data_IF_331427655965
#
_entry.id   IF_331427655965
#
_cell.length_a   1.000
_cell.length_b   1.000
_cell.length_c   1.000
_cell.angle_alpha   90.00
_cell.angle_beta   90.00
_cell.angle_gamma   90.00
#
_symmetry.space_group_name_H-M   'P 1'
#
loop_
_entity.id
_entity.type
_entity.pdbx_description
1 polymer ?
#
# COMPACT_ATOMS: atom_id res chain seq x y z
N UNK A 1 -10.68 8.24 6.75
CA UNK A 1 -9.84 7.65 6.21
C UNK A 1 -10.55 7.07 4.71
N UNK A 2 -10.36 7.07 3.69
CA UNK A 2 -10.37 6.17 2.54
C UNK A 2 -9.16 5.63 2.11
N UNK A 3 -9.75 3.95 2.00
CA UNK A 3 -8.74 3.21 1.53
C UNK A 3 -9.18 2.49 -0.15
N UNK A 4 -8.10 2.94 -0.63
CA UNK A 4 -8.21 2.19 -2.41
C UNK A 4 -6.87 1.60 -2.96
N UNK A 5 -6.96 0.32 -3.63
CA UNK A 5 -6.16 -0.39 -4.33
C UNK A 5 -6.71 -0.50 -5.84
N UNK A 6 -5.29 -0.93 -6.38
CA UNK A 6 -5.73 -1.35 -7.75
C UNK A 6 -6.28 -0.14 -8.47
N UNK A 7 -5.61 0.80 -8.32
CA UNK A 7 -6.58 2.32 -9.32
C UNK A 7 -5.61 2.67 -10.42
N UNK A 8 -4.57 1.76 -10.85
CA UNK A 8 -3.45 2.34 -11.67
C UNK A 8 -4.24 2.58 -12.95
N UNK A 9 -5.31 2.51 -13.48
CA UNK A 9 -6.06 2.98 -14.62
C UNK A 9 -5.55 1.51 -15.80
N UNK A 10 -4.68 2.09 -17.25
CA UNK A 10 -4.17 1.16 -17.64
C UNK A 10 -2.65 1.41 -18.67
N UNK A 11 -2.43 0.20 -18.90
CA UNK A 11 -1.08 0.56 -19.54
C UNK A 11 -0.59 1.71 -21.01
N UNK A 12 -1.61 1.75 -21.43
CA UNK A 12 -1.79 2.17 -22.79
C UNK A 12 -2.40 3.81 -22.93
N UNK A 13 -2.41 4.61 -23.87
CA UNK A 13 -3.21 5.55 -23.92
C UNK A 13 -4.92 5.31 -24.01
N UNK A 14 -5.21 5.89 -23.16
CA UNK A 14 -5.59 7.50 -22.75
C UNK A 14 -4.64 7.07 -20.89
N UNK A 15 -4.32 5.98 -20.72
CA UNK A 15 -3.90 5.82 -19.19
C UNK A 15 -4.88 5.91 -17.87
N UNK A 16 -5.92 5.89 -18.27
CA UNK A 16 -7.31 5.48 -17.27
C UNK A 16 -8.42 4.76 -17.81
N UNK A 17 -8.74 4.54 -16.69
CA UNK A 17 -10.17 3.62 -17.35
C UNK A 17 -11.36 4.13 -16.46
N UNK A 18 -13.10 3.50 -16.95
CA UNK A 18 -13.91 3.81 -16.72
C UNK A 18 -14.19 3.57 -15.28
N UNK A 19 -13.77 2.87 -14.94
CA UNK A 19 -13.78 2.28 -13.12
C UNK A 19 -12.71 3.15 -12.42
N UNK A 20 -12.23 3.43 -12.91
CA UNK A 20 -11.05 4.75 -11.76
C UNK A 20 -11.51 5.76 -11.93
N UNK A 21 -12.16 6.01 -12.42
CA UNK A 21 -12.68 7.40 -12.98
C UNK A 21 -14.19 7.37 -12.16
N UNK A 22 -15.19 6.39 -12.28
CA UNK A 22 -16.25 6.39 -11.64
C UNK A 22 -15.42 6.17 -9.83
N UNK A 23 -14.51 5.49 -9.26
CA UNK A 23 -14.06 5.34 -7.87
C UNK A 23 -13.64 6.66 -7.64
N UNK A 24 -13.14 7.38 -8.24
CA UNK A 24 -12.62 8.80 -8.10
C UNK A 24 -13.94 9.84 -7.99
N UNK A 25 -14.65 9.74 -8.64
CA UNK A 25 -16.22 10.40 -8.45
C UNK A 25 -16.62 10.08 -6.85
N UNK A 26 -16.84 8.78 -6.72
CA UNK A 26 -17.19 8.26 -5.36
C UNK A 26 -16.32 8.87 -4.48
N UNK A 27 -14.96 9.14 -4.70
CA UNK A 27 -14.19 9.01 -3.52
C UNK A 27 -14.09 10.86 -2.84
N UNK A 28 -14.46 11.41 -4.30
CA UNK A 28 -14.84 12.87 -4.26
C UNK A 28 -16.49 13.10 -3.45
N UNK A 29 -16.97 12.32 -3.54
CA UNK A 29 -18.51 12.39 -3.01
C UNK A 29 -18.12 12.48 -1.56
N UNK A 30 -17.71 11.39 -1.29
CA UNK A 30 -17.31 10.91 0.43
C UNK A 30 -16.48 12.06 1.17
N UNK A 31 -15.62 12.85 0.03
CA UNK A 31 -14.70 13.89 0.62
C UNK A 31 -15.71 15.19 0.94
N UNK A 32 -17.30 15.30 0.32
CA UNK A 32 -17.72 15.96 0.29
C UNK A 32 -18.72 16.06 1.50
N UNK A 33 -18.84 15.48 2.15
CA UNK A 33 -19.91 14.40 2.92
C UNK A 33 -19.38 14.48 4.17
N UNK A 34 -18.15 13.81 4.17
CA UNK A 34 -17.30 13.55 5.62
C UNK A 34 -15.46 14.28 5.56
N UNK A 35 -15.53 14.49 6.65
CA UNK A 35 -14.00 15.17 6.78
C UNK A 35 -12.86 13.99 6.49
N UNK A 36 -12.87 14.05 5.46
CA UNK A 36 -11.65 12.82 4.88
C UNK A 36 -10.19 13.74 5.28
N UNK A 37 -9.43 12.55 6.21
CA UNK A 37 -7.88 13.05 6.64
C UNK A 37 -6.74 12.59 5.61
N UNK A 38 -7.34 11.46 4.72
CA UNK A 38 -5.94 10.84 4.25
C UNK A 38 -6.82 9.84 3.68
N UNK A 39 -5.96 9.16 2.34
CA UNK A 39 -6.23 8.45 1.47
C UNK A 39 -4.96 7.39 1.52
N UNK A 40 -5.50 6.76 1.82
CA UNK A 40 -4.31 5.51 2.06
C UNK A 40 -4.42 4.18 0.59
N UNK A 41 -3.42 4.53 -0.29
CA UNK A 41 -3.32 3.43 -1.67
C UNK A 41 -2.96 2.67 -1.12
N UNK A 42 -3.38 0.80 -1.22
CA UNK A 42 -2.78 -0.13 -1.43
C UNK A 42 -1.72 -0.77 -2.54
N UNK A 43 -1.39 0.29 -3.34
CA UNK A 43 -0.68 -0.37 -4.35
C UNK A 43 -1.39 -0.76 -5.87
N UNK A 44 -0.48 -1.15 -6.70
CA UNK A 44 -0.74 -1.19 -8.18
C UNK A 44 -1.17 -0.07 -8.35
N UNK A 45 -0.54 1.21 -8.05
CA UNK A 45 -0.48 2.63 -8.81
C UNK A 45 -0.38 2.89 -10.22
N UNK A 46 0.22 2.34 -11.11
CA UNK A 46 0.24 2.44 -12.72
C UNK A 46 0.30 0.84 -13.48
N UNK A 47 -0.79 0.65 -13.49
CA UNK A 47 -0.74 -0.73 -14.37
C UNK A 47 0.11 -0.57 -16.08
N UNK A 48 0.18 -1.48 -16.63
CA UNK A 48 0.68 -3.12 -15.85
C UNK A 48 2.03 -2.73 -15.72
N UNK A 49 2.77 -2.17 -15.85
CA UNK A 49 4.19 -1.80 -15.70
C UNK A 49 4.91 -1.26 -15.28
N UNK A 50 4.26 -0.60 -14.31
CA UNK A 50 4.64 0.96 -13.31
C UNK A 50 5.00 2.23 -14.22
N UNK A 51 5.97 2.72 -13.68
CA UNK A 51 6.40 3.70 -14.55
C UNK A 51 7.46 3.43 -15.01
N UNK A 52 6.97 3.68 -16.61
CA UNK A 52 8.51 3.39 -17.33
C UNK A 52 10.02 4.47 -17.62
N UNK A 53 9.68 5.76 -17.14
CA UNK A 53 10.74 6.38 -17.30
C UNK A 53 11.26 7.10 -15.76
N UNK A 54 10.74 8.02 -15.29
CA UNK A 54 11.62 8.68 -14.11
C UNK A 54 10.24 9.80 -13.33
N UNK A 55 10.53 10.08 -12.35
CA UNK A 55 9.88 11.31 -11.70
C UNK A 55 8.61 12.33 -12.93
N UNK A 56 9.25 12.31 -13.81
CA UNK A 56 8.43 13.20 -14.73
C UNK A 56 7.21 12.70 -15.41
N UNK A 57 7.32 11.51 -15.72
CA UNK A 57 6.34 10.49 -16.61
C UNK A 57 4.70 11.32 -16.53
N UNK A 58 3.92 11.50 -17.76
CA UNK A 58 2.89 11.60 -18.10
C UNK A 58 2.01 10.95 -17.33
N UNK A 59 2.13 9.30 -17.19
CA UNK A 59 1.62 8.86 -16.09
C UNK A 59 1.30 9.42 -15.23
N UNK A 60 1.65 10.05 -14.22
CA UNK A 60 1.49 10.69 -12.64
C UNK A 60 0.49 11.30 -13.15
N UNK A 61 0.42 12.33 -14.06
CA UNK A 61 -0.27 13.57 -14.82
C UNK A 61 -1.71 12.92 -15.18
N UNK A 62 -2.13 11.60 -15.99
CA UNK A 62 -2.77 11.08 -16.73
C UNK A 62 -3.55 10.24 -15.74
N UNK A 63 -3.19 9.29 -15.31
CA UNK A 63 -3.71 8.16 -14.06
C UNK A 63 -3.90 8.86 -12.87
N UNK A 64 -2.94 9.75 -12.28
CA UNK A 64 -3.48 9.91 -11.04
C UNK A 64 -3.82 11.87 -10.88
N UNK A 65 -2.95 12.63 -10.87
CA UNK A 65 -3.58 14.11 -10.96
C UNK A 65 -5.05 14.58 -11.83
N UNK A 66 -4.98 14.16 -12.70
CA UNK A 66 -6.41 14.51 -13.74
C UNK A 66 -7.49 13.88 -13.60
N UNK A 67 -7.30 11.95 -12.93
CA UNK A 67 -8.35 11.37 -12.53
C UNK A 67 -9.33 11.94 -10.99
N UNK A 68 -7.84 12.02 -9.84
CA UNK A 68 -8.36 12.68 -8.84
C UNK A 68 -7.99 13.86 -8.24
N UNK A 69 -8.97 14.61 -9.73
CA UNK A 69 -7.99 16.14 -9.43
C UNK A 69 -10.03 17.38 -8.69
N UNK A 70 -10.78 16.71 -8.44
CA UNK A 70 -11.76 17.39 -7.73
C UNK A 70 -11.28 18.09 -6.71
N UNK A 71 -11.70 19.13 -6.26
CA UNK A 71 -11.58 20.24 -4.86
C UNK A 71 -11.54 19.47 -4.23
N UNK A 72 -12.64 18.32 -3.74
CA UNK A 72 -12.66 17.85 -2.17
C UNK A 72 -11.53 16.83 -2.43
N UNK A 73 -10.56 16.74 -3.19
CA UNK A 73 -9.61 15.48 -3.01
C UNK A 73 -8.21 16.04 -3.41
N UNK A 74 -8.17 17.25 -3.76
CA UNK A 74 -6.99 18.00 -3.85
C UNK A 74 -6.39 18.40 -2.54
N UNK A 75 -6.90 18.76 -1.55
CA UNK A 75 -6.24 18.90 -0.13
C UNK A 75 -5.62 17.70 0.95
N UNK A 76 -6.47 16.31 -0.08
CA UNK A 76 -5.98 15.25 0.69
C UNK A 76 -4.93 14.35 0.54
N UNK A 77 -4.15 13.69 1.61
CA UNK A 77 -2.90 13.14 1.31
C UNK A 77 -2.90 11.96 0.69
N UNK A 78 -2.13 11.36 -0.13
CA UNK A 78 -2.15 10.01 -0.15
C UNK A 78 -0.81 9.48 0.60
N UNK A 79 -0.99 8.57 0.80
CA UNK A 79 0.04 7.60 1.52
C UNK A 79 0.16 6.56 0.91
N UNK A 80 1.38 6.13 -0.05
CA UNK A 80 1.48 4.87 -1.14
C UNK A 80 2.24 3.65 -0.70
N UNK A 81 1.61 2.52 -0.88
CA UNK A 81 2.86 1.42 -1.03
C UNK A 81 2.34 1.45 -2.54
N UNK A 82 3.57 0.25 -2.84
CA UNK A 82 4.08 -0.22 -3.81
C UNK A 82 3.10 -1.68 -3.97
N UNK A 83 2.44 -1.77 -5.62
CA UNK A 83 2.46 -3.46 -5.54
C UNK A 83 3.06 -4.10 -6.47
N UNK A 84 2.99 -5.22 -7.45
CA UNK A 84 3.47 -5.83 -8.26
C UNK A 84 4.38 -5.68 -9.76
N UNK A 85 2.81 -4.48 -10.17
CA UNK A 85 2.77 -3.84 -11.26
C UNK A 85 3.29 -2.57 -11.22
N UNK A 86 3.98 -1.74 -10.02
CA UNK A 86 4.64 -0.77 -9.45
C UNK A 86 5.79 -1.61 -9.77
N UNK A 87 6.37 -2.74 -8.98
CA UNK A 87 7.53 -2.62 -8.83
C UNK A 87 8.78 -3.76 -10.53
N UNK A 88 7.14 -3.88 -11.29
CA UNK A 88 8.09 -4.38 -13.12
C UNK A 88 8.44 -3.30 -13.47
N UNK A 89 8.29 -1.69 -12.85
CA UNK A 89 8.79 -0.10 -13.42
C UNK A 89 9.92 0.56 -12.43
N UNK A 90 9.88 1.54 -12.47
CA UNK A 90 10.88 2.37 -11.93
C UNK A 90 10.08 2.43 -10.64
N UNK A 91 10.20 1.77 -9.76
CA UNK A 91 9.78 2.18 -8.16
C UNK A 91 10.35 3.75 -7.82
N UNK A 92 11.49 3.86 -8.16
CA UNK A 92 12.44 4.73 -7.49
C UNK A 92 11.56 6.23 -8.46
N UNK A 93 10.91 6.10 -9.49
CA UNK A 93 10.62 6.92 -9.44
C UNK A 93 9.00 7.81 -9.25
N UNK A 94 8.34 6.81 -8.67
CA UNK A 94 7.16 7.02 -7.52
C UNK A 94 7.69 7.45 -6.57
N UNK A 95 8.97 7.44 -5.68
CA UNK A 95 9.63 7.69 -4.43
C UNK A 95 9.74 9.07 -5.28
N UNK A 96 10.42 9.22 -5.46
CA UNK A 96 11.07 10.50 -6.39
C UNK A 96 10.06 11.78 -6.85
N UNK A 97 8.58 11.34 -7.10
CA UNK A 97 7.09 11.78 -7.15
C UNK A 97 6.84 12.29 -5.96
N UNK A 98 7.44 12.26 -4.67
CA UNK A 98 7.13 12.50 -3.53
C UNK A 98 7.24 13.81 -3.51
N UNK A 99 8.41 14.50 -4.48
CA UNK A 99 8.79 15.76 -4.22
C UNK A 99 8.44 17.13 -5.37
N UNK A 100 7.37 16.67 -6.09
CA UNK A 100 6.84 17.16 -7.12
C UNK A 100 4.93 17.35 -6.65
N UNK A 101 4.58 16.47 -6.23
CA UNK A 101 3.52 16.59 -5.44
C UNK A 101 2.98 16.24 -4.10
N UNK A 102 2.20 17.45 -3.28
CA UNK A 102 2.03 17.70 -2.07
C UNK A 102 0.93 16.65 -1.55
N UNK A 103 0.43 16.03 -2.40
CA UNK A 103 -1.17 14.99 -1.99
C UNK A 103 -0.14 13.76 -2.36
N UNK A 104 1.58 13.55 -2.95
CA UNK A 104 1.86 11.82 -3.32
C UNK A 104 2.86 11.55 -2.23
N UNK A 105 2.52 10.75 -1.10
CA UNK A 105 3.53 10.76 0.14
C UNK A 105 4.21 9.15 0.07
N UNK A 106 5.21 9.38 -0.90
CA UNK A 106 6.07 7.77 -0.96
C UNK A 106 7.44 7.86 -0.68
N UNK A 107 7.49 8.04 0.71
CA UNK A 107 9.16 8.55 0.88
C UNK A 107 9.99 7.67 0.98
N UNK A 108 9.46 6.44 0.90
CA UNK A 108 10.40 5.15 1.10
C UNK A 108 9.43 3.71 0.83
N UNK A 109 10.07 2.58 0.07
CA UNK A 109 9.26 1.46 0.38
C UNK A 109 8.29 0.54 1.67
N UNK A 110 9.37 1.32 3.08
CA UNK A 110 8.88 1.05 4.16
C UNK A 110 8.77 2.25 4.99
N UNK A 111 7.59 3.14 5.56
CA UNK A 111 7.62 4.00 6.40
C UNK A 111 5.71 4.05 6.83
N UNK A 112 6.14 5.07 7.66
CA UNK A 112 5.25 4.94 8.68
C UNK A 112 4.76 6.85 9.11
N UNK A 113 3.31 6.68 9.53
CA UNK A 113 3.01 8.22 10.03
C UNK A 113 1.64 7.71 11.00
N UNK A 114 2.00 9.09 12.05
CA UNK A 114 1.15 8.79 13.23
C UNK A 114 0.14 9.98 12.69
N UNK A 115 -1.09 9.96 12.45
CA UNK A 115 -2.23 10.22 12.28
C UNK A 115 -2.84 10.89 13.68
N UNK A 116 -3.14 12.19 13.62
CA UNK A 116 -4.33 12.50 14.79
C UNK A 116 -5.59 13.03 14.17
N UNK A 117 -6.79 11.86 15.50
CA UNK A 117 -8.35 12.18 14.95
C UNK A 117 -8.26 13.09 16.15
N UNK A 118 -8.85 14.38 16.22
CA UNK A 118 -9.30 15.27 16.93
C UNK A 118 -7.68 15.39 17.87
N UNK A 119 -8.40 16.05 19.31
CA UNK A 119 -7.14 16.29 20.23
C UNK A 119 -6.23 15.01 20.90
N UNK A 120 -7.31 13.97 20.68
CA UNK A 120 -6.35 12.60 21.53
C UNK A 120 -6.39 11.32 21.08
N UNK A 121 -6.95 11.06 19.98
CA UNK A 121 -7.11 10.04 19.40
C UNK A 121 -5.43 9.69 18.37
N UNK A 122 -4.71 9.08 18.85
CA UNK A 122 -3.57 8.65 17.60
C UNK A 122 -3.53 7.35 16.93
N UNK A 123 -3.31 7.51 15.89
CA UNK A 123 -3.55 6.79 14.35
C UNK A 123 -2.25 6.12 14.17
N UNK A 124 -1.49 5.20 14.35
CA UNK A 124 -0.86 4.75 13.51
C UNK A 124 -0.61 4.16 12.47
N UNK A 125 -0.32 4.62 11.17
CA UNK A 125 0.08 4.50 9.73
C UNK A 125 1.00 3.59 9.55
N UNK A 126 1.21 2.06 9.30
CA UNK A 126 2.63 1.67 8.67
C UNK A 126 1.99 0.95 7.41
N UNK A 127 3.08 1.80 6.98
CA UNK A 127 3.42 1.39 4.97
C UNK A 127 4.27 0.24 4.99
N UNK A 128 3.79 -0.82 4.48
CA UNK A 128 4.90 -2.09 4.21
C UNK A 128 5.09 -2.54 2.57
N UNK A 129 5.92 -2.85 2.19
CA UNK A 129 6.44 -3.02 0.85
C UNK A 129 6.05 -5.09 0.74
N UNK A 130 5.14 -5.63 0.37
CA UNK A 130 5.11 -6.87 0.43
C UNK A 130 5.44 -7.77 -0.87
N UNK A 131 6.35 -7.14 -1.91
CA UNK A 131 7.09 -7.92 -2.83
C UNK A 131 8.03 -7.05 -2.41
N UNK A 132 9.15 -7.01 -1.28
CA UNK A 132 10.43 -7.05 -0.80
C UNK A 132 9.84 -8.39 0.64
N UNK A 133 9.03 -8.16 1.06
CA UNK A 133 8.76 -9.51 1.77
C UNK A 133 8.27 -10.94 1.08
N UNK A 134 7.69 -10.81 0.03
CA UNK A 134 7.22 -12.16 -0.42
C UNK A 134 7.58 -12.28 -2.03
N UNK A 135 8.40 -11.58 -2.48
CA UNK A 135 8.60 -11.70 -3.95
C UNK A 135 7.85 -11.11 -5.14
N UNK A 136 7.54 -11.01 -6.40
CA UNK A 136 6.72 -10.72 -7.56
C UNK A 136 6.21 -11.84 -7.42
N UNK A 137 4.86 -12.09 -7.41
CA UNK A 137 3.96 -13.14 -7.62
C UNK A 137 4.16 -14.04 -9.14
N UNK A 138 5.02 -13.49 -10.08
CA UNK A 138 4.83 -14.22 -11.22
C UNK A 138 6.19 -15.10 -11.27
N UNK A 139 7.36 -14.68 -10.04
CA UNK A 139 8.64 -14.87 -10.45
C UNK A 139 8.53 -16.21 -9.29
N UNK A 140 8.14 -17.43 -9.46
CA UNK A 140 8.10 -18.35 -8.31
C UNK A 140 8.95 -19.08 -7.77
N UNK A 141 9.20 -18.30 -6.52
CA UNK A 141 9.93 -17.85 -5.51
C UNK A 141 10.51 -19.30 -5.07
N UNK A 142 11.63 -19.82 -5.62
CA UNK A 142 12.64 -20.65 -5.74
C UNK A 142 13.17 -20.40 -4.07
N UNK A 143 13.22 -20.52 -2.84
CA UNK A 143 13.68 -20.36 -1.80
C UNK A 143 14.36 -21.45 -1.62
N UNK A 144 15.07 -21.62 -1.91
CA UNK A 144 16.77 -22.96 -1.76
C UNK A 144 16.76 -23.09 -0.16
N UNK A 145 16.22 -23.89 0.64
CA UNK A 145 16.41 -23.79 1.66
C UNK A 145 16.56 -25.08 2.07
N UNK A 146 17.58 -25.74 3.48
CA UNK A 146 17.87 -26.79 3.47
C UNK A 146 16.59 -26.66 4.72
N UNK A 147 16.47 -28.35 4.90
CA UNK A 147 15.33 -28.42 5.54
C UNK A 147 15.85 -28.27 7.15
N UNK A 148 14.86 -27.95 8.27
CA UNK A 148 15.24 -27.51 9.47
C UNK A 148 15.39 -26.17 10.03
N UNK A 149 15.07 -24.97 9.01
CA UNK A 149 15.85 -24.18 9.95
C UNK A 149 14.89 -22.66 9.30
N UNK A 150 13.65 -23.05 9.71
CA UNK A 150 12.66 -21.93 10.42
C UNK A 150 11.72 -21.34 8.50
N UNK A 151 11.58 -19.89 8.66
CA UNK A 151 11.35 -19.68 7.33
C UNK A 151 12.26 -19.12 6.78
N UNK A 152 12.49 -19.37 5.76
CA UNK A 152 13.90 -18.94 4.95
C UNK A 152 13.62 -17.43 4.29
N UNK A 153 15.07 -16.65 4.27
CA UNK A 153 14.49 -15.84 4.35
C UNK A 153 15.83 -14.71 3.70
N UNK A 154 15.89 -14.10 2.69
CA UNK A 154 16.99 -12.99 2.42
C UNK A 154 17.40 -12.16 3.16
N UNK A 155 18.69 -11.53 3.43
CA UNK A 155 19.04 -10.33 4.27
C UNK A 155 18.36 -9.21 4.21
N UNK A 156 17.91 -8.74 2.98
CA UNK A 156 16.76 -7.87 2.73
C UNK A 156 15.52 -7.90 3.71
N UNK A 157 15.20 -9.27 3.42
CA UNK A 157 13.42 -9.86 3.66
C UNK A 157 13.64 -9.67 5.50
N UNK A 158 14.92 -10.17 5.95
CA UNK A 158 14.87 -9.94 7.41
C UNK A 158 15.00 -8.33 7.95
N UNK A 159 15.65 -7.66 7.02
CA UNK A 159 16.00 -6.21 7.11
C UNK A 159 14.42 -5.46 7.18
N UNK A 160 13.63 -5.92 6.27
CA UNK A 160 12.38 -5.54 6.25
C UNK A 160 11.28 -5.79 7.21
N UNK A 161 11.47 -7.47 8.05
CA UNK A 161 10.71 -7.68 9.27
C UNK A 161 11.17 -6.83 10.58
N UNK A 162 12.60 -6.82 10.38
CA UNK A 162 13.40 -5.69 11.82
C UNK A 162 12.59 -4.60 11.72
N UNK A 163 12.73 -4.06 10.58
CA UNK A 163 12.20 -2.46 10.36
C UNK A 163 10.48 -2.56 11.13
N UNK A 164 9.67 -3.08 10.40
CA UNK A 164 7.92 -3.72 10.84
C UNK A 164 7.99 -3.45 12.12
N UNK A 165 8.90 -4.47 12.85
CA UNK A 165 8.60 -4.35 14.39
C UNK A 165 9.69 -3.69 15.06
N UNK A 166 10.76 -2.83 14.50
CA UNK A 166 10.64 -1.50 15.16
C UNK A 166 9.77 -0.55 15.27
N UNK A 167 9.08 -0.32 13.94
CA UNK A 167 8.10 0.66 13.58
C UNK A 167 7.34 0.52 14.87
N UNK A 168 6.18 -0.97 14.92
CA UNK A 168 5.60 -1.11 15.43
C UNK A 168 5.96 -0.52 17.39
N UNK A 169 6.92 -1.35 17.57
CA UNK A 169 7.33 -1.21 19.23
C UNK A 169 7.82 0.03 19.68
N UNK A 170 8.11 0.83 18.79
CA UNK A 170 8.37 2.49 19.16
C UNK A 170 6.68 3.26 19.39
N UNK A 171 5.77 2.68 19.13
CA UNK A 171 4.29 2.91 19.26
C UNK A 171 3.43 2.16 20.07
N UNK A 172 3.87 1.14 20.88
CA UNK A 172 3.09 0.31 21.54
C UNK A 172 3.00 0.74 22.66
N UNK A 173 1.71 1.01 23.46
CA UNK A 173 0.94 1.60 24.01
C UNK A 173 1.02 3.39 23.98
N UNK A 174 0.85 3.93 23.09
CA UNK A 174 1.71 5.33 22.43
C UNK A 174 0.04 5.42 21.29
N UNK A 175 0.38 4.65 20.03
CA UNK A 175 -0.88 4.16 19.58
C UNK A 175 -2.13 4.06 20.02
N UNK A 176 -3.54 4.98 19.69
CA UNK A 176 -4.75 4.02 19.83
C UNK A 176 -5.13 2.95 18.96
N UNK A 177 -4.88 3.03 17.75
CA UNK A 177 -4.99 2.32 16.85
C UNK A 177 -3.63 2.17 15.90
N UNK A 178 -3.81 0.46 15.44
CA UNK A 178 -2.68 0.60 14.15
C UNK A 178 -3.14 -0.41 13.18
N UNK A 179 -2.49 0.40 12.39
CA UNK A 179 -2.89 0.00 10.82
C UNK A 179 -2.11 -0.33 9.94
N UNK A 180 -1.87 -1.51 9.45
CA UNK A 180 -0.71 -1.80 8.88
C UNK A 180 -1.24 -2.02 7.12
N UNK A 181 -0.74 -1.52 6.07
CA UNK A 181 -0.84 -1.37 4.66
C UNK A 181 0.20 -1.62 3.76
N UNK A 182 -0.49 -3.04 3.23
CA UNK A 182 0.34 -3.98 2.20
C UNK A 182 -0.23 -3.99 0.69
N UNK A 183 0.30 -4.42 -0.55
CA UNK A 183 -0.19 -4.70 -1.48
C UNK A 183 -1.07 -6.13 -1.31
N UNK A 184 -0.21 -7.38 -1.30
CA UNK A 184 -0.41 -9.00 -1.22
C UNK A 184 -1.27 -8.98 0.38
N UNK A 185 -2.51 -9.19 0.38
CA UNK A 185 -3.51 -10.13 1.49
C UNK A 185 -2.55 -11.10 2.07
N UNK A 186 -2.68 -11.22 3.51
CA UNK A 186 -2.52 -12.10 4.25
C UNK A 186 -3.75 -13.02 4.07
N UNK A 187 -5.31 -12.87 4.06
CA UNK A 187 -6.35 -13.50 3.50
C UNK A 187 -7.17 -13.14 2.73
N UNK A 188 -7.20 -13.90 1.37
CA UNK A 188 -8.06 -13.70 0.66
C UNK A 188 -9.54 -14.84 0.06
N UNK A 189 -10.34 -14.58 -0.19
CA UNK A 189 -11.02 -15.57 -0.94
C UNK A 189 -11.23 -15.53 -2.49
N UNK A 190 -10.66 -14.39 -2.95
CA UNK A 190 -10.57 -14.55 -3.94
C UNK A 190 -9.54 -14.93 -5.25
N UNK A 191 -9.32 -14.55 -6.51
CA UNK A 191 -8.52 -15.08 -7.53
C UNK A 191 -7.48 -15.16 -6.70
N UNK A 192 -6.21 -14.53 -6.30
CA UNK A 192 -5.12 -14.64 -6.21
C UNK A 192 -4.89 -15.38 -5.07
N UNK A 193 -5.68 -15.30 -3.87
CA UNK A 193 -6.07 -15.83 -2.41
C UNK A 193 -4.92 -15.63 -1.18
N UNK A 194 -4.82 -16.69 -0.08
CA UNK A 194 -3.93 -15.68 0.71
C UNK A 194 -2.72 -16.55 0.09
N UNK A 195 -2.08 -14.85 0.96
CA UNK A 195 -0.35 -15.13 0.64
C UNK A 195 -0.37 -15.56 2.13
N UNK A 196 0.22 -17.28 2.54
CA UNK A 196 0.44 -17.91 3.72
C UNK A 196 1.84 -17.36 3.66
N UNK A 197 2.77 -16.59 3.15
CA UNK A 197 4.05 -16.15 3.54
C UNK A 197 3.68 -15.34 4.67
N UNK A 198 3.33 -14.67 3.97
CA UNK A 198 3.07 -13.33 4.93
C UNK A 198 2.50 -13.85 6.06
N UNK A 199 1.65 -14.29 6.17
CA UNK A 199 0.54 -14.73 7.53
C UNK A 199 1.95 -15.26 8.39
N UNK A 200 2.50 -16.49 7.96
CA UNK A 200 3.77 -17.03 8.86
C UNK A 200 4.70 -15.83 9.20
N UNK A 201 5.31 -15.35 8.44
CA UNK A 201 5.77 -13.76 8.71
C UNK A 201 5.66 -13.10 9.49
N UNK A 202 4.14 -12.24 9.33
CA UNK A 202 3.80 -10.84 10.02
C UNK A 202 2.39 -10.99 10.75
N UNK A 203 1.92 -12.14 10.91
CA UNK A 203 0.75 -12.62 11.78
C UNK A 203 1.15 -12.44 13.24
N UNK A 204 2.42 -13.18 13.60
CA UNK A 204 3.06 -13.52 14.98
C UNK A 204 2.96 -11.43 15.29
N UNK A 205 4.14 -10.97 14.80
CA UNK A 205 4.05 -9.56 14.70
C UNK A 205 3.11 -8.71 15.05
N UNK A 206 2.13 -8.88 14.28
CA UNK A 206 0.41 -8.06 14.36
C UNK A 206 0.58 -8.40 15.72
N UNK A 207 -0.07 -9.86 15.76
CA UNK A 207 -0.71 -10.15 17.37
C UNK A 207 0.59 -10.02 18.52
N UNK A 208 1.58 -9.93 18.72
CA UNK A 208 2.75 -9.27 19.57
C UNK A 208 2.07 -7.80 19.82
N UNK A 209 2.15 -7.16 18.43
CA UNK A 209 1.61 -5.69 19.05
C UNK A 209 0.33 -4.91 18.66
N UNK A 210 -0.92 -5.93 19.08
CA UNK A 210 -1.96 -5.49 18.90
C UNK A 210 -2.31 -4.94 17.77
N UNK A 211 -2.19 -5.15 16.21
CA UNK A 211 -2.54 -4.44 14.91
C UNK A 211 -3.84 -4.42 14.76
N UNK A 212 -4.88 -3.68 14.48
CA UNK A 212 -5.41 -3.36 14.89
C UNK A 212 -6.91 -3.56 13.22
N UNK A 213 -5.95 -3.54 12.20
CA UNK A 213 -6.47 -4.05 11.02
C UNK A 213 -4.55 -4.22 10.06
N UNK A 214 -5.14 -5.49 9.21
CA UNK A 214 -4.12 -5.24 7.90
C UNK A 214 -5.40 -5.14 6.48
N UNK A 215 -4.97 -3.91 6.02
CA UNK A 215 -5.82 -3.23 4.99
C UNK A 215 -4.55 -3.41 3.84
N UNK A 216 -5.04 -4.11 2.44
CA UNK A 216 -4.35 -4.90 1.50
C UNK A 216 -5.59 -4.73 0.34
N UNK A 217 -5.03 -4.70 -1.02
CA UNK A 217 -5.72 -5.06 -2.56
C UNK A 217 -5.38 -5.94 -3.13
N UNK A 218 -4.82 -5.62 -4.18
CA UNK A 218 -4.27 -7.10 -5.19
C UNK A 218 -5.21 -8.19 -5.61
N UNK A 219 -6.18 -8.43 -4.87
CA UNK A 219 -7.41 -9.36 -5.35
C UNK A 219 -8.16 -8.11 -5.56
N UNK A 220 -8.80 -8.21 -7.15
CA UNK A 220 -9.61 -6.97 -7.17
C UNK A 220 -11.36 -7.05 -6.95
N UNK A 221 -11.39 -7.31 -5.62
CA UNK A 221 -12.84 -7.39 -5.08
C UNK A 221 -12.27 -6.78 -3.46
N UNK A 222 -13.80 -6.05 -2.80
CA UNK A 222 -13.71 -5.65 -1.75
C UNK A 222 -14.13 -7.03 -0.72
N UNK A 223 -12.95 -7.61 0.10
CA UNK A 223 -13.66 -8.23 0.94
C UNK A 223 -13.49 -7.71 2.90
N UNK A 224 -14.31 -8.19 3.85
CA UNK A 224 -13.95 -7.54 5.05
C UNK A 224 -13.55 -9.14 5.61
N UNK A 225 -12.50 -10.03 6.64
CA UNK A 225 -12.36 -10.92 7.05
C UNK A 225 -12.30 -10.72 8.50
N UNK A 226 -12.97 -11.31 9.51
CA UNK A 226 -12.68 -11.52 10.79
C UNK A 226 -12.11 -12.89 11.59
N UNK A 227 -11.15 -12.76 11.88
CA UNK A 227 -10.79 -14.12 13.22
C UNK A 227 -11.82 -14.30 14.43
#
# INVERSE_FOLDING_TARGET
MIVVGDWGGMGTPPYWSSDERNTATAMSEVCEDRSVMAVLSTGDNFYEGGISTNEFDDRFKSTFEDVFSSPSLQGIPWYIVAGNHDHIGNISAQIGYSKHSSRWRFPALFHYHVLSVGAAVKVLVVMIDTIVLDGLAEEGSSYNCRDGEGICMSETQRSALEWIENALSKHDGVADFILVVGHYPIWSLAEHGPTYRLSRLLMPIFTKYRVTAYLSGHDHVHQHLYE
#
